data_IF_109827041738
#
_entry.id   IF_109827041738
#
_cell.length_a   1.000
_cell.length_b   1.000
_cell.length_c   1.000
_cell.angle_alpha   90.00
_cell.angle_beta   90.00
_cell.angle_gamma   90.00
#
_symmetry.space_group_name_H-M   'P 1'
#
loop_
_entity.id
_entity.type
_entity.pdbx_description
1 polymer ?
#
# COMPACT_ATOMS: atom_id res chain seq x y z
N UNK A 1 -8.47 15.01 23.82
CA UNK A 1 -8.70 14.80 23.26
C UNK A 1 -8.40 14.42 21.35
N UNK A 2 -7.54 15.41 21.15
CA UNK A 2 -6.59 15.25 19.98
C UNK A 2 -6.24 14.16 19.88
N UNK A 3 -5.58 13.20 20.39
CA UNK A 3 -5.01 12.18 20.68
C UNK A 3 -5.56 10.62 20.13
N UNK A 4 -6.99 10.81 20.34
CA UNK A 4 -7.79 9.89 19.74
C UNK A 4 -8.34 9.68 18.31
N UNK A 5 -8.20 11.00 17.78
CA UNK A 5 -8.52 11.38 16.65
C UNK A 5 -7.40 10.74 15.57
N UNK A 6 -6.24 11.33 15.90
CA UNK A 6 -5.19 11.02 15.15
C UNK A 6 -4.57 8.97 15.64
N UNK A 7 -5.14 8.56 16.36
CA UNK A 7 -5.53 6.91 16.48
C UNK A 7 -6.02 6.79 15.48
N UNK A 8 -7.47 6.74 15.57
CA UNK A 8 -8.44 6.31 14.83
C UNK A 8 -8.08 6.68 13.08
N UNK A 9 -7.81 7.75 12.57
CA UNK A 9 -6.97 7.70 11.30
C UNK A 9 -5.98 6.96 10.93
N UNK A 10 -5.65 6.64 12.06
CA UNK A 10 -3.96 5.52 11.30
C UNK A 10 -4.61 4.64 11.18
N UNK A 11 -5.40 3.59 12.44
CA UNK A 11 -5.88 2.09 12.22
C UNK A 11 -6.22 2.32 11.18
N UNK A 12 -7.65 3.42 10.65
CA UNK A 12 -8.22 3.37 9.41
C UNK A 12 -7.45 2.75 8.10
N UNK A 13 -6.07 3.92 8.16
CA UNK A 13 -5.17 3.69 7.03
C UNK A 13 -4.79 2.14 7.28
N UNK A 14 -4.09 1.81 8.20
CA UNK A 14 -4.01 0.09 8.26
C UNK A 14 -4.71 -0.59 7.90
N UNK A 15 -5.49 -0.33 8.10
CA UNK A 15 -7.17 -1.45 7.82
C UNK A 15 -7.09 -1.40 6.33
N UNK A 16 -7.07 -0.46 5.46
CA UNK A 16 -7.55 0.19 3.86
C UNK A 16 -6.06 -0.08 3.25
N UNK A 17 -5.02 -0.04 4.09
CA UNK A 17 -3.97 -1.09 3.17
C UNK A 17 -3.40 -2.47 3.79
N UNK A 18 -4.27 -3.17 4.78
CA UNK A 18 -4.29 -4.88 4.74
C UNK A 18 -5.53 -5.56 3.58
N UNK A 19 -6.49 -4.20 3.64
CA UNK A 19 -7.45 -4.40 2.49
C UNK A 19 -7.00 -4.49 1.15
N UNK A 20 -6.25 -3.40 0.55
CA UNK A 20 -5.96 -3.35 -0.19
C UNK A 20 -4.27 -4.24 -1.11
N UNK A 21 -3.94 -4.11 -0.07
CA UNK A 21 -2.62 -5.63 -0.26
C UNK A 21 -3.11 -7.25 -0.32
N UNK A 22 -4.30 -7.67 0.50
CA UNK A 22 -4.96 -8.74 0.16
C UNK A 22 -5.77 -8.92 -0.92
N UNK A 23 -6.27 -7.79 -1.31
CA UNK A 23 -6.85 -7.27 -2.37
C UNK A 23 -5.98 -7.58 -3.80
N UNK A 24 -5.06 -6.90 -3.72
CA UNK A 24 -3.97 -7.33 -5.04
C UNK A 24 -3.37 -8.52 -4.82
N UNK A 25 -3.29 -9.39 -3.57
CA UNK A 25 -2.46 -10.92 -3.06
C UNK A 25 -3.54 -11.79 -4.05
N UNK A 26 -4.47 -11.06 -3.82
CA UNK A 26 -5.74 -12.67 -4.36
C UNK A 26 -6.40 -12.14 -5.64
N UNK A 27 -5.66 -11.18 -6.59
CA UNK A 27 -5.77 -10.29 -7.59
C UNK A 27 -5.91 -11.29 -9.08
N UNK A 28 -4.57 -11.84 -8.85
CA UNK A 28 -4.75 -12.53 -9.59
C UNK A 28 -5.41 -14.19 -10.28
N UNK A 29 -5.76 -14.64 -9.24
CA UNK A 29 -6.87 -15.90 -9.05
C UNK A 29 -8.39 -15.10 -9.99
N UNK A 30 -8.95 -13.82 -9.04
CA UNK A 30 -9.83 -13.37 -9.01
C UNK A 30 -10.00 -12.47 -10.89
N UNK A 31 -9.25 -11.95 -11.23
CA UNK A 31 -9.39 -11.52 -12.78
C UNK A 31 -8.44 -12.08 -13.65
N UNK A 32 -8.25 -13.61 -13.49
CA UNK A 32 -7.69 -14.68 -14.42
C UNK A 32 -6.18 -14.06 -14.84
N UNK A 33 -5.45 -13.71 -14.45
CA UNK A 33 -3.95 -13.25 -14.49
C UNK A 33 -2.95 -14.06 -13.54
N UNK A 34 -3.45 -15.15 -13.48
CA UNK A 34 -2.32 -16.33 -12.47
C UNK A 34 -1.36 -16.73 -13.63
N UNK A 35 -1.61 -17.09 -14.35
CA UNK A 35 -0.74 -17.94 -15.63
C UNK A 35 0.06 -16.83 -15.77
N UNK A 36 0.00 -15.42 -15.95
CA UNK A 36 1.17 -14.63 -16.34
C UNK A 36 2.09 -14.23 -15.11
N UNK A 37 3.11 -14.88 -15.93
CA UNK A 37 4.57 -14.62 -14.66
C UNK A 37 5.10 -13.73 -14.15
N UNK A 38 4.77 -12.51 -14.50
CA UNK A 38 5.70 -11.45 -14.00
C UNK A 38 4.53 -10.72 -13.36
N UNK A 39 3.21 -10.79 -13.68
CA UNK A 39 1.86 -9.94 -12.80
C UNK A 39 1.35 -10.54 -11.83
N UNK A 40 1.78 -11.86 -11.95
CA UNK A 40 1.22 -13.07 -10.18
C UNK A 40 1.89 -12.93 -9.30
N UNK A 41 3.64 -13.24 -9.61
CA UNK A 41 4.70 -13.00 -8.70
C UNK A 41 4.56 -11.78 -8.13
N UNK A 42 4.52 -10.53 -8.87
CA UNK A 42 5.00 -9.32 -8.54
C UNK A 42 3.07 -8.77 -7.74
N UNK A 43 2.28 -9.32 -7.83
CA UNK A 43 0.95 -9.38 -7.10
C UNK A 43 0.87 -10.05 -5.80
N UNK A 44 1.80 -11.10 -5.68
CA UNK A 44 1.37 -12.46 -4.52
C UNK A 44 2.74 -11.24 -3.34
N UNK A 45 3.79 -11.37 -3.99
CA UNK A 45 5.11 -10.62 -3.17
C UNK A 45 4.45 -9.09 -2.51
N UNK A 46 3.96 -7.97 -3.06
CA UNK A 46 3.86 -7.12 -3.03
C UNK A 46 2.61 -6.62 -2.20
N UNK A 47 1.64 -7.72 -2.35
CA UNK A 47 0.29 -7.75 -1.98
C UNK A 47 0.79 -8.37 -0.58
N UNK A 48 1.04 -9.24 -0.62
CA UNK A 48 1.70 -10.08 0.59
C UNK A 48 2.39 -9.02 1.98
N UNK A 49 3.05 -8.26 0.87
CA UNK A 49 4.49 -7.09 1.88
C UNK A 49 3.43 -6.11 2.39
N UNK A 50 2.96 -5.18 1.76
CA UNK A 50 1.95 -4.67 2.32
C UNK A 50 0.92 -4.75 3.16
N UNK A 51 0.13 -6.26 2.94
CA UNK A 51 -0.34 -6.52 4.51
C UNK A 51 0.32 -6.95 5.64
N UNK A 52 1.74 -7.54 5.33
CA UNK A 52 2.31 -8.39 6.63
C UNK A 52 3.03 -6.31 7.52
N UNK A 53 3.43 -5.48 6.83
CA UNK A 53 3.42 -4.61 7.15
C UNK A 53 2.16 -3.63 7.75
N UNK A 54 1.30 -3.66 7.14
CA UNK A 54 -0.02 -3.14 7.94
C UNK A 54 -0.27 -3.81 9.32
N UNK A 55 -0.27 -5.08 8.71
CA UNK A 55 -0.31 -6.02 10.01
C UNK A 55 0.36 -5.35 11.01
N UNK A 56 1.21 -5.43 10.89
CA UNK A 56 2.65 -5.21 12.11
C UNK A 56 2.23 -3.93 12.66
N UNK A 57 2.26 -2.62 11.58
CA UNK A 57 1.72 -1.27 12.40
C UNK A 57 0.34 -0.92 13.58
N UNK A 58 -0.27 -2.32 13.53
CA UNK A 58 -1.38 -2.52 14.21
C UNK A 58 -0.70 -2.76 15.80
N UNK A 59 0.19 -3.09 15.70
CA UNK A 59 1.27 -3.38 17.14
C UNK A 59 2.41 -2.62 18.11
N UNK A 60 2.98 -1.76 16.39
CA UNK A 60 4.16 -1.02 17.27
C UNK A 60 4.35 -0.42 16.47
N UNK A 61 4.62 -0.58 14.79
CA UNK A 61 5.54 -0.22 13.70
C UNK A 61 4.83 0.95 12.99
N UNK A 62 5.31 2.44 13.32
CA UNK A 62 4.23 3.43 12.03
C UNK A 62 5.34 4.31 11.65
N UNK A 63 6.30 4.80 11.79
CA UNK A 63 6.75 5.38 10.89
C UNK A 63 7.85 4.71 9.85
N UNK A 64 8.29 3.20 10.21
CA UNK A 64 8.80 2.54 9.40
C UNK A 64 7.72 1.98 8.31
N UNK A 65 6.74 2.15 9.10
CA UNK A 65 5.44 1.38 8.16
C UNK A 65 5.75 2.24 6.84
N UNK A 66 4.99 3.69 7.22
CA UNK A 66 4.52 4.45 6.01
C UNK A 66 5.43 4.67 5.19
N UNK A 67 7.25 4.54 5.12
CA UNK A 67 7.95 4.90 4.42
C UNK A 67 8.08 3.39 3.61
N UNK A 68 7.58 2.35 4.07
CA UNK A 68 7.67 1.06 3.16
C UNK A 68 6.61 1.05 2.50
N UNK A 69 5.39 1.17 2.61
CA UNK A 69 4.10 1.50 2.18
C UNK A 69 4.07 2.07 1.26
N UNK A 70 4.41 3.97 1.42
CA UNK A 70 4.94 4.66 0.29
C UNK A 70 5.66 3.88 -0.93
N UNK A 71 7.00 3.41 -0.92
CA UNK A 71 7.73 2.77 -1.70
C UNK A 71 7.26 1.31 -1.99
N UNK A 72 6.45 0.78 -1.69
CA UNK A 72 5.50 -0.51 -2.40
C UNK A 72 4.54 0.14 -3.45
N UNK A 73 3.40 1.18 -2.70
CA UNK A 73 2.75 1.55 -3.70
C UNK A 73 3.31 2.53 -4.44
N UNK A 74 4.01 2.70 -4.74
CA UNK A 74 5.25 3.50 -6.06
C UNK A 74 5.25 2.63 -6.44
N UNK A 75 6.23 1.41 -6.50
CA UNK A 75 6.50 0.07 -7.20
C UNK A 75 5.59 -0.62 -7.97
N UNK A 76 4.45 -0.70 -7.06
CA UNK A 76 3.19 -1.57 -7.75
C UNK A 76 2.28 -0.55 -8.90
N UNK A 77 2.61 0.80 -8.70
CA UNK A 77 2.28 1.85 -9.89
C UNK A 77 2.75 0.96 -11.00
N UNK A 78 4.32 1.53 -11.03
CA UNK A 78 5.42 1.15 -12.41
C UNK A 78 5.65 0.14 -12.38
N UNK A 79 5.21 -1.37 -11.23
CA UNK A 79 5.19 -1.92 -12.20
C UNK A 79 4.81 -2.98 -13.37
N UNK A 80 3.69 -2.55 -13.69
CA UNK A 80 2.98 -3.24 -14.86
C UNK A 80 4.20 -2.68 -15.92
N UNK A 81 4.84 -1.51 -16.23
CA UNK A 81 5.56 -0.97 -17.29
C UNK A 81 6.58 -1.57 -17.37
N UNK A 82 7.67 -1.54 -15.95
CA UNK A 82 8.94 -1.96 -15.92
C UNK A 82 8.96 -3.58 -15.91
N UNK A 83 8.22 -4.19 -15.64
CA UNK A 83 8.29 -5.56 -15.42
C UNK A 83 7.39 -6.10 -17.04
N UNK A 84 6.84 -5.80 -17.81
CA UNK A 84 6.54 -5.99 -18.82
C UNK A 84 4.77 -6.42 -19.00
N UNK A 85 3.95 -6.76 -18.54
CA UNK A 85 2.72 -6.78 -18.35
C UNK A 85 1.74 -5.82 -18.23
N UNK A 86 1.90 -4.43 -18.86
CA UNK A 86 0.87 -3.38 -18.93
C UNK A 86 -0.14 -3.17 -20.33
N UNK A 87 0.41 -4.12 -21.09
CA UNK A 87 -0.69 -5.25 -21.93
C UNK A 87 -2.22 -5.48 -20.98
N UNK A 88 -1.55 -6.35 -20.09
CA UNK A 88 -2.52 -7.63 -19.41
C UNK A 88 -3.50 -6.24 -18.65
N UNK A 89 -4.52 -5.70 -19.02
CA UNK A 89 -4.92 -4.71 -18.55
C UNK A 89 -5.88 -4.88 -17.01
N UNK A 90 -6.30 -6.04 -17.21
CA UNK A 90 -6.81 -6.28 -15.43
C UNK A 90 -5.75 -6.57 -14.28
N UNK A 91 -4.48 -6.83 -14.79
CA UNK A 91 -3.13 -6.71 -13.54
C UNK A 91 -2.58 -5.23 -13.67
N UNK A 92 -2.64 -4.73 -14.68
CA UNK A 92 -2.26 -3.21 -14.82
C UNK A 92 -3.12 -2.58 -13.80
N UNK A 93 -4.47 -2.25 -13.99
CA UNK A 93 -5.66 -1.67 -13.24
C UNK A 93 -5.57 -2.21 -11.60
N UNK A 94 -5.48 -3.40 -10.90
CA UNK A 94 -5.54 -4.02 -10.48
C UNK A 94 -3.71 -3.33 -9.55
N UNK A 95 -3.17 -3.61 -10.01
CA UNK A 95 -1.42 -2.79 -9.14
C UNK A 95 -1.72 -1.21 -9.45
N UNK A 96 -2.42 -0.68 -10.56
CA UNK A 96 -1.96 0.67 -10.54
C UNK A 96 -2.84 0.86 -8.98
N UNK A 97 -4.31 0.95 -8.84
CA UNK A 97 -4.91 1.28 -8.24
C UNK A 97 -4.68 0.96 -6.99
N UNK A 98 -4.40 -0.42 -6.45
CA UNK A 98 -3.80 -0.56 -5.09
C UNK A 98 -2.64 0.08 -4.94
N UNK A 99 -1.64 0.49 -5.76
CA UNK A 99 -0.32 1.16 -5.35
C UNK A 99 -0.93 2.78 -5.06
N UNK A 100 -1.37 3.17 -5.97
CA UNK A 100 -2.13 4.86 -5.82
C UNK A 100 -2.73 4.86 -4.55
N UNK A 101 -3.82 3.63 -4.31
CA UNK A 101 -3.45 3.52 -2.64
C UNK A 101 -3.31 3.55 -1.58
N UNK A 102 -2.17 3.40 -1.84
CA UNK A 102 -1.60 2.89 -0.45
C UNK A 102 -0.58 3.87 -0.60
N UNK A 103 0.45 4.32 -1.73
CA UNK A 103 1.06 5.78 -1.70
C UNK A 103 0.55 6.59 -1.38
N UNK A 104 -0.94 7.02 -1.39
CA UNK A 104 -2.05 8.52 -1.14
C UNK A 104 -1.60 7.83 0.08
N UNK A 105 -2.15 7.28 0.70
CA UNK A 105 -2.25 6.99 2.39
C UNK A 105 -0.84 7.20 2.84
N UNK A 106 -0.11 6.51 2.82
CA UNK A 106 1.14 6.44 3.35
C UNK A 106 1.63 7.74 2.96
N UNK A 107 1.79 8.73 1.91
CA UNK A 107 2.46 10.16 1.95
C UNK A 107 1.47 11.05 2.93
N UNK A 108 0.02 10.69 2.64
CA UNK A 108 -0.44 11.97 3.63
C UNK A 108 -0.55 11.49 4.61
N UNK A 109 -0.14 10.13 5.69
CA UNK A 109 0.44 9.81 6.89
C UNK A 109 1.80 10.89 7.54
N UNK A 110 2.52 10.39 6.28
CA UNK A 110 4.00 11.34 6.30
C UNK A 110 3.89 12.87 6.49
N UNK A 111 3.09 13.24 5.58
CA UNK A 111 2.84 14.64 5.59
C UNK A 111 2.37 15.14 6.93
N UNK A 112 1.41 14.71 7.47
CA UNK A 112 0.91 15.00 8.92
C UNK A 112 1.90 15.12 10.20
N UNK A 113 2.65 13.75 9.79
CA UNK A 113 3.35 13.38 10.47
C UNK A 113 4.66 14.90 11.23
N UNK A 114 4.59 15.21 9.86
CA UNK A 114 6.08 16.20 9.72
C UNK A 114 5.99 17.25 9.61
N UNK A 115 4.60 17.87 9.78
CA UNK A 115 3.84 19.35 9.96
C UNK A 115 3.19 19.46 11.51
N UNK A 116 3.97 18.90 12.18
CA UNK A 116 4.26 19.38 13.10
C UNK A 116 5.50 20.88 13.84
N UNK A 117 5.31 21.99 13.10
CA UNK A 117 5.62 23.28 13.89
C UNK A 117 6.18 23.11 15.00
N UNK A 118 7.71 23.40 15.72
CA UNK A 118 7.80 23.30 17.15
C UNK A 118 7.25 25.11 17.21
N UNK A 119 5.60 24.90 17.82
CA UNK A 119 5.18 25.97 18.57
C UNK A 119 5.84 25.86 20.25
N UNK A 120 6.85 25.89 20.10
CA UNK A 120 7.69 26.23 21.32
C UNK A 120 9.51 26.93 21.21
N UNK A 121 9.70 27.98 21.05
CA UNK A 121 10.77 28.84 21.34
C UNK A 121 9.90 29.93 21.62
#
# INVERSE_FOLDING_TARGET
>A
MLKSLSSNNRTAFDIVNIVAGLGLFISPWLFGFAAETYAAWNAWIVGAAITLIAVAALYAFYEAEEWCNLVLGLWAVIAPWLLGFSAVTAAMWAHVIVGLVVAALAAGSIWFSHNHPLSAA
#
